data_IF_006031440958
#
_entry.id   IF_006031440958
#
_cell.length_a   1.000
_cell.length_b   1.000
_cell.length_c   1.000
_cell.angle_alpha   90.00
_cell.angle_beta   90.00
_cell.angle_gamma   90.00
#
_symmetry.space_group_name_H-M   'P 1'
#
loop_
_entity.id
_entity.type
_entity.pdbx_description
1 polymer ?
#
# COMPACT_ATOMS: atom_id res chain seq x y z
N UNK A 1 -6.27 20.03 39.37
CA UNK A 1 -5.64 18.28 39.91
C UNK A 1 -6.26 17.17 38.72
N UNK A 2 -7.83 17.05 38.80
CA UNK A 2 -8.27 16.50 38.44
C UNK A 2 -8.36 16.26 36.90
N UNK A 3 -8.54 17.62 36.20
CA UNK A 3 -8.88 17.72 34.91
C UNK A 3 -7.36 17.49 34.51
N UNK A 4 -6.29 17.68 34.95
CA UNK A 4 -4.91 17.58 34.42
C UNK A 4 -4.76 15.57 34.06
N UNK A 5 -5.32 14.99 35.22
CA UNK A 5 -5.49 13.43 35.33
C UNK A 5 -6.29 12.89 34.09
N UNK A 6 -7.75 13.81 33.81
CA UNK A 6 -8.32 12.75 32.73
C UNK A 6 -7.53 13.56 31.40
N UNK A 7 -6.83 14.90 30.69
CA UNK A 7 -6.16 15.08 30.10
C UNK A 7 -4.93 14.17 29.94
N UNK A 8 -4.03 13.77 30.63
CA UNK A 8 -2.88 12.89 30.56
C UNK A 8 -3.70 11.47 30.22
N UNK A 9 -5.03 10.50 30.79
CA UNK A 9 -5.34 9.35 30.65
C UNK A 9 -5.89 9.35 29.08
N UNK A 10 -6.26 10.57 28.60
CA UNK A 10 -6.93 10.58 27.10
C UNK A 10 -5.90 10.37 26.34
N UNK A 11 -4.89 11.22 26.41
CA UNK A 11 -3.58 10.79 25.83
C UNK A 11 -2.77 9.73 25.84
N UNK A 12 -3.13 9.07 26.89
CA UNK A 12 -2.53 7.81 26.95
C UNK A 12 -3.39 6.96 26.10
N UNK A 13 -4.89 7.30 25.60
CA UNK A 13 -5.11 6.45 24.96
C UNK A 13 -5.83 6.48 24.27
N UNK A 14 -5.47 7.40 23.36
CA UNK A 14 -5.46 8.29 22.05
C UNK A 14 -3.81 7.59 21.67
N UNK A 15 -2.82 7.42 22.53
CA UNK A 15 -1.60 7.41 22.07
C UNK A 15 -1.67 5.38 21.70
N UNK A 16 -1.91 4.98 22.90
CA UNK A 16 -2.78 3.47 22.36
C UNK A 16 -3.38 3.04 21.53
N UNK A 17 -4.23 3.98 20.98
CA UNK A 17 -5.51 3.40 20.20
C UNK A 17 -4.65 3.93 18.55
N UNK A 18 -3.57 4.84 18.28
CA UNK A 18 -2.68 5.39 17.64
C UNK A 18 -1.87 3.83 17.03
N UNK A 19 -1.65 3.05 18.59
CA UNK A 19 -0.18 1.91 18.04
C UNK A 19 -0.92 0.37 17.60
N UNK A 20 -2.78 0.96 17.60
CA UNK A 20 -2.65 -0.38 17.91
C UNK A 20 -3.23 -1.08 16.44
N UNK A 21 -3.39 -0.20 15.19
CA UNK A 21 -3.89 -0.39 13.75
C UNK A 21 -2.37 0.17 13.13
N UNK A 22 -1.88 -0.49 12.47
CA UNK A 22 -0.61 -0.14 11.65
C UNK A 22 -0.88 0.52 10.49
N UNK A 23 -0.28 1.72 9.89
CA UNK A 23 -0.37 2.59 8.51
C UNK A 23 -0.85 1.41 7.60
N UNK A 24 -1.78 1.69 6.79
CA UNK A 24 -1.49 0.51 5.47
C UNK A 24 -0.01 0.48 4.47
N UNK A 25 0.18 1.71 4.70
CA UNK A 25 1.85 2.58 4.20
C UNK A 25 2.93 1.46 5.06
N UNK A 26 3.06 1.35 6.43
CA UNK A 26 3.57 0.71 7.00
C UNK A 26 3.94 -0.89 6.73
N UNK A 27 2.66 -1.02 6.28
CA UNK A 27 2.20 -2.70 6.50
C UNK A 27 2.84 -3.09 4.71
N UNK A 28 2.62 -2.26 3.69
CA UNK A 28 2.93 -2.51 2.13
C UNK A 28 4.66 -2.09 1.89
N UNK A 29 5.19 -0.96 2.48
CA UNK A 29 6.41 -0.82 2.00
C UNK A 29 7.38 -1.56 1.86
N UNK A 30 8.40 -1.42 0.77
CA UNK A 30 9.71 -2.02 0.67
C UNK A 30 9.44 -3.55 1.52
N UNK A 31 8.19 -4.37 0.29
CA UNK A 31 7.50 -5.39 0.30
C UNK A 31 6.68 -6.05 -1.12
N UNK A 32 7.44 -7.04 -1.63
CA UNK A 32 6.69 -7.61 -2.87
C UNK A 32 5.54 -7.86 -2.34
N UNK A 33 4.18 -7.94 -2.91
CA UNK A 33 2.84 -8.57 -2.97
C UNK A 33 2.60 -9.61 -4.28
N UNK A 34 2.57 -10.68 -4.36
CA UNK A 34 1.59 -11.17 -5.33
C UNK A 34 0.52 -11.92 -5.68
N UNK A 35 0.19 -12.21 -6.94
CA UNK A 35 -1.02 -12.48 -7.36
C UNK A 35 -1.49 -13.20 -8.87
N UNK A 36 -1.56 -14.26 -9.14
CA UNK A 36 -1.71 -14.73 -10.21
C UNK A 36 -1.25 -14.50 -11.55
N UNK A 37 0.05 -14.19 -11.29
CA UNK A 37 1.36 -13.78 -12.28
C UNK A 37 1.40 -12.13 -12.29
N UNK A 38 0.85 -11.36 -11.22
CA UNK A 38 1.04 -9.62 -11.10
C UNK A 38 1.72 -9.40 -9.42
N UNK A 39 2.54 -8.74 -9.65
CA UNK A 39 3.16 -8.61 -8.55
C UNK A 39 3.11 -6.99 -8.22
N UNK A 40 3.02 -6.45 -7.18
CA UNK A 40 3.20 -4.95 -6.43
C UNK A 40 4.11 -4.82 -5.41
N UNK A 41 4.89 -3.67 -5.58
CA UNK A 41 6.03 -3.41 -5.11
C UNK A 41 5.89 -1.82 -4.49
N UNK A 42 6.31 -1.23 -2.93
CA UNK A 42 5.31 0.31 -3.03
C UNK A 42 7.10 0.45 -1.91
N UNK A 43 7.32 1.59 -2.60
CA UNK A 43 8.33 2.53 -2.21
C UNK A 43 8.26 4.11 -2.28
N UNK A 44 9.23 4.41 -1.38
CA UNK A 44 9.10 5.94 -1.26
C UNK A 44 10.25 7.07 -2.11
N UNK A 45 10.32 7.59 -2.81
CA UNK A 45 11.57 8.08 -3.17
C UNK A 45 11.22 9.57 -3.19
N UNK A 46 12.33 10.76 -2.84
CA UNK A 46 11.84 12.07 -2.43
C UNK A 46 10.64 12.53 -2.01
N UNK A 47 9.85 11.97 -0.48
CA UNK A 47 9.18 12.35 -0.17
C UNK A 47 7.54 11.99 -0.90
N UNK A 48 7.96 11.43 -2.26
CA UNK A 48 6.61 10.71 -2.51
C UNK A 48 6.78 9.18 -2.70
N UNK A 49 5.16 9.07 -2.30
CA UNK A 49 5.07 7.44 -2.34
C UNK A 49 4.68 7.48 -3.75
N UNK A 50 5.18 5.75 -4.57
CA UNK A 50 5.34 4.68 -5.17
C UNK A 50 4.53 3.97 -5.31
N UNK A 51 4.05 3.10 -6.40
CA UNK A 51 3.79 1.38 -6.41
C UNK A 51 4.33 1.08 -7.81
N UNK A 52 4.74 -0.13 -7.75
CA UNK A 52 5.32 -0.31 -8.88
C UNK A 52 4.38 -1.69 -9.41
N UNK A 53 3.50 -1.60 -10.28
CA UNK A 53 2.77 -2.71 -10.50
C UNK A 53 3.70 -3.56 -11.51
N UNK A 54 3.97 -4.96 -11.59
CA UNK A 54 4.39 -5.29 -12.37
C UNK A 54 3.56 -6.79 -13.19
N UNK A 55 4.24 -7.71 -14.54
CA UNK A 55 3.21 -8.78 -14.68
C UNK A 55 4.83 -9.55 -15.08
N UNK A 56 4.26 -10.71 -14.49
CA UNK A 56 5.37 -11.81 -14.52
C UNK A 56 5.32 -12.53 -15.92
N UNK A 57 5.75 -13.24 -16.22
CA UNK A 57 5.74 -13.83 -17.69
C UNK A 57 5.92 -15.25 -16.61
N UNK A 58 5.58 -16.57 -17.82
CA UNK A 58 5.37 -17.97 -17.51
C UNK A 58 7.02 -18.25 -17.07
N UNK A 59 7.69 -18.28 -16.32
CA UNK A 59 9.22 -19.09 -16.07
C UNK A 59 10.22 -17.41 -15.12
N UNK A 60 9.69 -16.34 -14.60
CA UNK A 60 10.09 -15.28 -14.03
C UNK A 60 10.86 -14.16 -14.45
N UNK A 61 10.75 -13.75 -16.18
CA UNK A 61 11.08 -12.19 -16.57
C UNK A 61 10.10 -11.54 -16.08
N UNK A 62 10.07 -10.58 -15.74
CA UNK A 62 8.90 -9.45 -15.92
C UNK A 62 8.58 -9.23 -17.00
N UNK A 63 7.66 -9.61 -17.39
CA UNK A 63 6.96 -8.96 -19.06
C UNK A 63 6.51 -7.54 -19.47
N UNK A 64 6.08 -6.67 -17.88
CA UNK A 64 5.96 -5.91 -18.02
C UNK A 64 5.78 -5.39 -17.28
N UNK A 65 6.23 -3.37 -16.62
CA UNK A 65 6.04 -3.14 -15.13
C UNK A 65 5.41 -1.35 -15.28
N UNK A 66 4.42 -1.23 -14.62
CA UNK A 66 3.85 0.24 -14.77
C UNK A 66 4.46 1.59 -13.65
N UNK A 67 4.68 2.34 -12.92
CA UNK A 67 4.70 3.23 -12.00
C UNK A 67 3.42 3.59 -11.72
N UNK A 68 2.77 3.82 -10.49
CA UNK A 68 1.54 4.72 -10.24
C UNK A 68 1.93 5.76 -9.26
N UNK A 69 1.44 7.06 -8.77
CA UNK A 69 1.60 7.56 -7.63
C UNK A 69 0.47 6.78 -6.58
N UNK A 70 1.09 7.26 -5.70
CA UNK A 70 0.47 6.76 -4.35
C UNK A 70 -0.22 7.36 -3.20
N UNK A 71 -1.84 7.89 -3.22
CA UNK A 71 -2.26 8.79 -2.23
C UNK A 71 -2.86 7.43 -0.70
N UNK A 72 -2.71 7.86 0.00
CA UNK A 72 -3.01 7.32 0.90
C UNK A 72 -4.26 8.01 1.87
N UNK A 73 -5.33 7.18 1.76
CA UNK A 73 -6.50 7.66 1.95
C UNK A 73 -7.30 7.31 3.55
N UNK A 74 -7.06 5.72 3.90
CA UNK A 74 -6.72 5.62 4.99
C UNK A 74 -6.02 4.74 6.04
N UNK A 75 -6.08 4.09 7.24
CA UNK A 75 -5.30 3.04 7.32
C UNK A 75 -5.10 1.76 6.82
N UNK A 76 -6.37 1.93 6.22
CA UNK A 76 -6.61 0.25 5.32
C UNK A 76 -7.00 0.60 3.84
N UNK A 77 -6.46 1.91 3.49
CA UNK A 77 -7.11 2.04 1.63
C UNK A 77 -5.92 3.07 1.19
N UNK A 78 -5.28 2.61 0.22
CA UNK A 78 -4.35 3.33 -0.75
C UNK A 78 -5.01 3.62 -2.18
N UNK A 79 -4.59 4.51 -2.49
CA UNK A 79 -5.10 4.75 -4.11
C UNK A 79 -3.67 4.35 -4.97
N UNK A 80 -3.93 3.90 -5.88
CA UNK A 80 -2.83 3.62 -7.03
C UNK A 80 -3.01 4.87 -8.55
N UNK A 81 -2.60 6.22 -8.67
CA UNK A 81 -3.25 6.51 -10.30
C UNK A 81 -1.81 6.69 -11.02
N UNK A 82 -2.05 5.90 -11.82
CA UNK A 82 -1.52 5.29 -12.76
C UNK A 82 -1.10 6.35 -14.13
N UNK A 83 0.03 6.58 -14.59
CA UNK A 83 0.93 7.79 -15.54
C UNK A 83 0.13 7.28 -16.66
N UNK A 84 0.19 7.74 -17.21
CA UNK A 84 -0.85 7.74 -18.83
C UNK A 84 0.84 6.89 -19.90
N UNK A 85 0.25 6.12 -20.35
CA UNK A 85 1.11 5.94 -21.68
C UNK A 85 0.84 6.03 -22.72
N UNK A 86 1.03 7.66 -23.34
CA UNK A 86 0.85 8.22 -24.92
C UNK A 86 0.02 9.59 -24.51
N UNK A 87 -0.10 9.89 -25.71
CA UNK A 87 -1.07 11.14 -26.00
C UNK A 87 -2.01 11.42 -25.54
N UNK A 88 -3.12 10.00 -25.27
CA UNK A 88 -4.36 10.17 -25.36
C UNK A 88 -4.88 9.72 -23.46
N UNK A 89 -4.62 10.90 -22.94
CA UNK A 89 -4.45 10.59 -21.43
C UNK A 89 -5.65 10.29 -20.40
N UNK A 90 -6.10 9.44 -20.16
CA UNK A 90 -6.67 9.08 -18.89
C UNK A 90 -5.83 9.08 -17.66
N UNK A 91 -6.09 9.29 -16.50
CA UNK A 91 -5.35 8.65 -15.59
C UNK A 91 -5.97 7.45 -14.95
N UNK A 92 -5.56 5.84 -15.23
CA UNK A 92 -6.08 4.94 -14.50
C UNK A 92 -6.05 5.01 -13.07
N UNK A 93 -6.74 4.61 -12.54
CA UNK A 93 -7.19 4.77 -10.84
C UNK A 93 -7.73 3.28 -10.38
N UNK A 94 -6.61 2.82 -8.92
CA UNK A 94 -6.73 1.32 -8.88
C UNK A 94 -7.19 1.55 -7.66
N UNK A 95 -8.03 0.95 -6.50
CA UNK A 95 -7.60 0.90 -4.72
C UNK A 95 -7.70 0.30 -4.67
N UNK A 96 -6.59 -0.06 -3.58
CA UNK A 96 -6.08 -1.05 -3.03
C UNK A 96 -6.56 -0.90 -1.78
N UNK A 97 -7.04 -2.18 -1.14
CA UNK A 97 -7.56 -2.06 0.24
C UNK A 97 -6.83 -3.60 1.18
N UNK A 98 -6.48 -2.77 2.30
CA UNK A 98 -6.05 -4.05 3.10
C UNK A 98 -6.71 -4.86 3.66
N UNK A 99 -7.16 -6.31 4.01
CA UNK A 99 -8.31 -7.00 4.35
C UNK A 99 -7.54 -8.17 4.79
N UNK A 100 -7.51 -8.91 5.61
CA UNK A 100 -6.93 -9.68 6.67
C UNK A 100 -5.67 -10.12 6.15
N UNK A 101 -4.58 -8.91 6.42
CA UNK A 101 -3.00 -9.28 5.88
C UNK A 101 -3.57 -9.30 4.86
N UNK A 102 -3.59 -9.38 3.61
CA UNK A 102 -3.51 -9.02 2.00
C UNK A 102 -4.01 -7.60 1.55
N UNK A 103 -3.77 -7.87 0.45
CA UNK A 103 -4.08 -6.84 -0.80
C UNK A 103 -4.72 -6.84 -1.33
N UNK A 104 -6.09 -6.20 -1.73
CA UNK A 104 -7.19 -6.58 -2.80
C UNK A 104 -7.20 -5.26 -3.25
N UNK A 105 -7.20 -5.76 -4.84
CA UNK A 105 -7.06 -5.08 -5.75
C UNK A 105 -7.52 -5.39 -6.93
N UNK A 106 -9.02 -4.80 -7.71
CA UNK A 106 -9.34 -5.25 -9.14
C UNK A 106 -9.89 -6.69 -8.79
N UNK A 107 -10.21 -7.32 -7.45
CA UNK A 107 -10.65 -8.05 -7.04
C UNK A 107 -9.74 -9.63 -7.09
N UNK A 108 -8.37 -9.31 -6.95
CA UNK A 108 -7.65 -10.25 -6.89
C UNK A 108 -7.02 -10.23 -5.36
N UNK A 109 -6.32 -11.39 -4.94
CA UNK A 109 -5.86 -11.06 -3.33
C UNK A 109 -3.99 -11.32 -3.86
N UNK A 110 -3.26 -9.96 -3.54
CA UNK A 110 -2.07 -10.33 -3.14
C UNK A 110 -1.12 -10.88 -2.03
N UNK A 111 -0.77 -11.72 -1.73
CA UNK A 111 -0.21 -12.07 -0.86
C UNK A 111 1.78 -11.43 -0.93
N UNK A 112 1.97 -11.32 0.78
CA UNK A 112 3.01 -10.95 0.71
C UNK A 112 4.24 -11.96 0.45
N UNK A 113 5.00 -12.01 -0.51
CA UNK A 113 6.12 -12.75 -1.36
C UNK A 113 7.23 -12.77 0.03
N UNK A 114 7.07 -13.45 0.83
CA UNK A 114 8.22 -13.98 1.86
C UNK A 114 9.42 -14.09 1.01
N UNK A 115 10.49 -13.42 0.77
CA UNK A 115 11.71 -12.96 0.87
C UNK A 115 12.81 -14.06 1.07
N UNK A 116 12.88 -14.80 0.77
CA UNK A 116 14.01 -15.76 1.32
C UNK A 116 15.16 -15.24 1.76
N UNK A 117 15.18 -15.38 3.22
CA UNK A 117 16.51 -14.85 3.80
C UNK A 117 17.46 -15.71 3.16
#
# INVERSE_FOLDING_TARGET
MLSVAIALFMLFHINQWMKHDPEIWETVENVEWSAGGAGLYFYEENHQKYGLYMMYGSGLPVAGQQTAKIKIINHRELKMDFLPMGYNQVVESKRIYLVDGKLMMDGLNYERLETFR
#
